data_IF_355237495832
#
_entry.id   IF_355237495832
#
_cell.length_a   1.000
_cell.length_b   1.000
_cell.length_c   1.000
_cell.angle_alpha   90.00
_cell.angle_beta   90.00
_cell.angle_gamma   90.00
#
_symmetry.space_group_name_H-M   'P 1'
#
loop_
_entity.id
_entity.type
_entity.pdbx_description
1 polymer ?
#
# COMPACT_ATOMS: atom_id res chain seq x y z
N UNK A 1 -0.91 -2.84 15.19
CA UNK A 1 -1.26 -4.07 16.02
C UNK A 1 -2.25 -4.95 15.55
N UNK A 2 -1.67 -6.10 16.05
CA UNK A 2 -2.26 -7.56 15.21
C UNK A 2 -3.95 -7.23 16.12
N UNK A 3 -5.35 -7.66 15.66
CA UNK A 3 -6.38 -7.35 16.67
C UNK A 3 -6.28 -9.17 17.10
N UNK A 4 -6.66 -9.27 18.76
CA UNK A 4 -6.92 -10.61 18.86
C UNK A 4 -8.17 -11.40 18.50
N UNK A 5 -8.98 -10.85 17.54
CA UNK A 5 -9.89 -11.57 16.52
C UNK A 5 -9.45 -11.59 15.39
N UNK A 6 -10.20 -12.91 14.63
CA UNK A 6 -9.56 -12.80 12.94
C UNK A 6 -11.04 -12.02 11.95
N UNK A 7 -11.08 -10.71 12.43
CA UNK A 7 -12.15 -9.49 11.90
C UNK A 7 -11.58 -8.51 12.24
N UNK A 8 -10.04 -8.06 12.89
CA UNK A 8 -9.11 -7.45 13.07
C UNK A 8 -9.55 -6.71 14.27
N UNK A 9 -9.33 -5.48 14.84
CA UNK A 9 -9.85 -4.60 16.16
C UNK A 9 -9.77 -3.18 15.90
N UNK A 10 -10.55 -2.34 16.07
CA UNK A 10 -10.72 -0.81 16.04
C UNK A 10 -10.44 -0.45 17.41
N UNK A 11 -8.69 -0.26 17.64
CA UNK A 11 -7.78 0.30 18.30
C UNK A 11 -6.93 1.29 18.54
N UNK A 12 -6.63 1.90 18.91
CA UNK A 12 -5.74 2.82 19.44
C UNK A 12 -4.46 2.78 20.14
N UNK A 13 -3.30 1.96 19.12
CA UNK A 13 -2.78 1.15 20.03
C UNK A 13 -1.55 2.14 20.17
N UNK A 14 -0.60 1.88 21.51
CA UNK A 14 0.56 2.51 22.03
C UNK A 14 1.82 1.77 22.13
N UNK A 15 2.67 2.05 21.86
CA UNK A 15 3.21 3.39 21.58
C UNK A 15 3.22 3.85 20.33
N UNK A 16 2.54 3.33 18.85
CA UNK A 16 2.33 3.48 17.95
C UNK A 16 1.73 4.87 17.77
N UNK A 17 0.83 5.11 18.73
CA UNK A 17 -0.37 6.69 18.47
C UNK A 17 0.14 7.47 19.23
N UNK A 18 1.49 7.48 19.95
CA UNK A 18 2.15 8.61 20.54
C UNK A 18 2.13 9.80 19.35
N UNK A 19 2.50 10.92 19.59
CA UNK A 19 3.51 11.80 18.58
C UNK A 19 4.30 11.78 18.29
N UNK A 20 4.35 12.03 17.02
CA UNK A 20 5.78 11.71 16.32
C UNK A 20 6.61 10.27 16.69
N UNK A 21 5.60 9.41 16.52
CA UNK A 21 5.70 8.06 16.27
C UNK A 21 4.80 7.56 14.90
N UNK A 22 5.32 6.90 14.01
CA UNK A 22 4.36 6.98 12.42
C UNK A 22 4.43 5.57 12.88
N UNK A 23 2.21 4.92 12.71
CA UNK A 23 1.62 4.33 13.28
C UNK A 23 1.48 3.35 12.14
N UNK A 24 1.70 2.09 11.96
CA UNK A 24 1.88 1.05 10.68
C UNK A 24 0.54 0.13 10.68
N UNK A 25 -0.07 0.12 9.92
CA UNK A 25 -1.09 -1.37 10.11
C UNK A 25 -0.61 -2.12 9.13
N UNK A 26 -1.12 -3.01 8.65
CA UNK A 26 -0.83 -4.54 8.33
C UNK A 26 -2.06 -4.67 6.74
N UNK A 27 -1.32 -5.38 5.67
CA UNK A 27 -2.34 -5.62 4.69
C UNK A 27 -1.57 -6.71 3.95
N UNK A 28 -2.52 -7.24 3.16
CA UNK A 28 -1.94 -8.11 2.10
C UNK A 28 -1.54 -7.19 0.86
N UNK A 29 0.15 -8.21 0.57
CA UNK A 29 0.93 -7.83 -0.70
C UNK A 29 -0.20 -7.68 -1.93
N UNK A 30 -1.36 -7.94 -2.04
CA UNK A 30 -2.99 -7.58 -3.09
C UNK A 30 -3.50 -5.99 -2.96
N UNK A 31 -3.01 -5.74 -1.70
CA UNK A 31 -3.20 -3.99 -0.99
C UNK A 31 -4.81 -4.74 0.09
N UNK A 32 -5.46 -5.94 -0.40
CA UNK A 32 -6.73 -6.30 0.60
C UNK A 32 -6.43 -6.14 1.89
N UNK A 33 -7.39 -5.63 2.88
CA UNK A 33 -6.77 -5.73 4.22
C UNK A 33 -6.82 -7.14 5.04
N UNK A 34 -5.47 -7.43 5.96
CA UNK A 34 -5.66 -8.73 6.80
C UNK A 34 -6.68 -8.73 7.62
N UNK A 35 -7.89 -9.25 7.65
CA UNK A 35 -8.53 -9.18 8.49
C UNK A 35 -8.79 -9.11 9.82
N UNK A 36 -7.33 -9.65 10.38
CA UNK A 36 -6.63 -9.53 11.73
C UNK A 36 -6.00 -8.71 11.95
N UNK A 37 -5.65 -7.24 11.49
CA UNK A 37 -4.88 -6.39 11.43
C UNK A 37 -5.76 -5.28 12.55
N UNK A 38 -5.50 -4.74 13.37
CA UNK A 38 -5.73 -3.37 14.24
C UNK A 38 -5.87 -2.22 13.27
N UNK A 39 -7.26 -1.48 13.02
CA UNK A 39 -7.25 -0.32 12.36
C UNK A 39 -8.18 0.96 13.33
N UNK A 40 -7.66 2.00 13.16
CA UNK A 40 -7.97 2.98 13.38
C UNK A 40 -7.43 4.12 13.13
N UNK A 41 -8.20 5.35 13.09
CA UNK A 41 -8.03 6.58 12.53
C UNK A 41 -6.15 7.48 13.08
N UNK A 42 -5.76 6.71 14.21
CA UNK A 42 -4.66 6.97 14.79
C UNK A 42 -3.31 6.36 13.74
N UNK A 43 -3.91 5.53 12.85
CA UNK A 43 -2.81 4.68 11.83
C UNK A 43 -2.69 5.84 10.83
N UNK A 44 -1.26 6.00 10.30
CA UNK A 44 -0.73 7.00 9.32
C UNK A 44 -0.65 6.24 8.01
N UNK A 45 -0.24 4.98 7.84
CA UNK A 45 -0.14 4.14 7.22
C UNK A 45 -0.45 2.85 6.87
N UNK A 46 -0.64 2.35 5.69
CA UNK A 46 -0.52 0.63 5.47
C UNK A 46 0.66 -0.11 5.13
N UNK A 47 1.28 -0.88 5.31
CA UNK A 47 2.44 -2.00 4.82
C UNK A 47 2.30 -2.96 4.13
N UNK A 48 2.44 -3.90 3.63
CA UNK A 48 2.53 -5.69 3.16
C UNK A 48 2.91 -5.81 4.84
N UNK A 49 2.19 -6.73 5.38
CA UNK A 49 2.19 -7.60 6.73
C UNK A 49 1.71 -9.20 6.52
N UNK A 50 1.24 -9.91 5.23
CA UNK A 50 1.30 -10.96 5.01
C UNK A 50 2.05 -11.34 4.00
N UNK A 51 2.52 -12.90 4.92
CA UNK A 51 3.16 -13.83 4.14
C UNK A 51 4.94 -13.50 3.37
N UNK A 52 5.40 -12.67 4.37
CA UNK A 52 6.20 -11.68 4.50
C UNK A 52 8.08 -12.69 4.84
N UNK A 53 8.64 -12.94 3.78
CA UNK A 53 9.66 -14.26 3.86
C UNK A 53 10.32 -12.90 4.80
N UNK A 54 11.27 -13.66 5.93
CA UNK A 54 12.38 -13.12 6.45
C UNK A 54 13.19 -14.53 7.03
N UNK A 55 14.55 -13.81 7.24
CA UNK A 55 15.15 -14.27 8.56
C UNK A 55 14.70 -14.75 9.37
N UNK A 56 14.77 -16.21 10.34
CA UNK A 56 14.63 -16.52 11.57
C UNK A 56 15.54 -17.17 12.82
N UNK A 57 15.22 -17.33 13.67
CA UNK A 57 16.07 -17.84 14.45
C UNK A 57 16.15 -19.36 14.16
N UNK A 58 17.46 -19.62 14.17
CA UNK A 58 17.83 -21.15 14.45
C UNK A 58 18.41 -21.24 12.40
N UNK A 59 19.04 -20.65 11.51
CA UNK A 59 19.57 -20.72 10.38
C UNK A 59 18.38 -20.87 9.10
N UNK A 60 17.25 -20.08 9.08
CA UNK A 60 16.71 -20.50 8.16
C UNK A 60 15.49 -19.57 7.73
N UNK A 61 14.82 -19.34 6.57
CA UNK A 61 13.68 -18.04 6.33
C UNK A 61 12.26 -19.16 6.35
N UNK A 62 11.53 -18.05 7.09
CA UNK A 62 9.87 -18.28 6.78
C UNK A 62 8.79 -17.43 6.35
N UNK A 63 8.02 -17.89 6.29
CA UNK A 63 6.87 -16.36 6.10
C UNK A 63 5.85 -16.17 7.16
N UNK A 64 6.04 -14.94 7.37
CA UNK A 64 5.16 -14.48 8.58
C UNK A 64 4.11 -13.56 8.49
N UNK A 65 3.18 -13.65 9.01
CA UNK A 65 1.94 -12.58 8.96
C UNK A 65 2.25 -11.39 10.17
N UNK A 66 1.97 -10.03 10.01
CA UNK A 66 2.00 -9.60 11.63
C UNK A 66 2.02 -7.66 10.93
N UNK A 67 1.72 -7.27 12.01
CA UNK A 67 1.78 -5.81 11.85
C UNK A 67 3.43 -5.75 12.11
N UNK A 68 3.82 -6.34 12.86
CA UNK A 68 5.47 -6.75 13.17
C UNK A 68 6.27 -7.08 11.58
N UNK A 69 5.36 -7.28 10.72
CA UNK A 69 6.38 -7.54 9.68
C UNK A 69 5.47 -6.06 8.45
N UNK A 70 4.46 -5.59 8.95
CA UNK A 70 4.20 -4.54 7.98
C UNK A 70 5.21 -2.94 8.48
N UNK A 71 5.23 -3.01 9.99
CA UNK A 71 6.16 -2.08 10.48
C UNK A 71 8.08 -1.77 10.02
N UNK A 72 8.09 -2.92 9.48
CA UNK A 72 9.57 -2.72 9.03
C UNK A 72 10.06 -2.62 7.42
N UNK A 73 8.42 -2.84 6.89
CA UNK A 73 8.32 -2.66 5.68
C UNK A 73 8.71 -1.10 5.54
N UNK A 74 7.67 -0.28 6.28
CA UNK A 74 7.43 1.36 5.99
C UNK A 74 8.92 1.78 6.15
N UNK A 75 9.14 1.13 7.62
CA UNK A 75 10.88 1.93 8.38
C UNK A 75 11.82 1.56 6.59
N UNK A 76 11.80 0.73 6.09
CA UNK A 76 13.08 0.63 4.68
C UNK A 76 12.51 1.65 4.06
N UNK A 77 11.16 1.74 3.47
CA UNK A 77 10.62 2.74 2.77
C UNK A 77 11.37 4.15 3.65
N UNK A 78 11.26 4.39 4.90
CA UNK A 78 11.86 5.99 5.13
C UNK A 78 13.49 5.40 4.94
N UNK A 79 14.42 4.33 5.22
CA UNK A 79 15.87 4.30 5.05
C UNK A 79 16.10 4.53 3.98
N UNK A 80 15.02 4.18 2.68
CA UNK A 80 15.69 4.00 1.48
C UNK A 80 15.54 5.72 1.03
N UNK A 81 14.71 6.55 1.66
CA UNK A 81 14.38 7.80 1.67
C UNK A 81 15.90 8.87 1.92
N UNK A 82 15.93 8.51 3.53
CA UNK A 82 16.69 8.89 3.69
C UNK A 82 18.93 8.75 3.12
N UNK A 83 18.81 7.74 2.35
CA UNK A 83 19.50 7.29 1.44
C UNK A 83 19.94 8.21 0.29
N UNK A 84 18.54 8.85 -0.27
CA UNK A 84 18.42 9.21 -1.54
C UNK A 84 18.08 11.06 -1.18
N UNK A 85 17.77 11.57 -0.30
CA UNK A 85 17.74 12.30 0.27
C UNK A 85 18.15 12.96 2.00
N UNK A 86 19.80 12.38 2.16
CA UNK A 86 20.39 12.67 3.55
C UNK A 86 20.33 14.15 4.14
N UNK A 87 19.73 15.20 3.59
CA UNK A 87 19.53 16.53 4.02
C UNK A 87 18.34 16.71 4.63
N UNK A 88 17.33 16.23 4.17
CA UNK A 88 15.80 16.02 4.77
C UNK A 88 15.90 15.76 5.89
N UNK A 89 15.28 16.40 6.76
CA UNK A 89 14.73 16.47 7.95
C UNK A 89 13.27 15.46 8.38
N UNK A 90 13.58 14.34 9.36
CA UNK A 90 12.53 13.40 9.84
C UNK A 90 11.23 13.70 9.33
N UNK A 91 10.64 15.02 9.64
CA UNK A 91 9.72 15.47 9.13
C UNK A 91 9.11 15.43 7.50
N UNK A 92 10.29 16.07 6.46
CA UNK A 92 10.13 15.79 5.65
C UNK A 92 9.98 14.33 5.05
N UNK A 93 10.90 13.50 5.32
CA UNK A 93 10.90 12.21 4.91
C UNK A 93 9.68 11.25 4.97
N UNK A 94 8.98 11.55 6.34
CA UNK A 94 7.30 11.10 6.81
C UNK A 94 6.62 11.61 6.00
N UNK A 95 6.43 13.33 5.93
CA UNK A 95 5.41 13.80 5.22
C UNK A 95 5.83 13.28 3.41
N UNK A 96 6.91 12.94 3.17
CA UNK A 96 6.93 12.35 1.79
C UNK A 96 6.69 11.18 1.66
N UNK A 97 6.95 10.31 2.68
CA UNK A 97 6.17 8.72 2.60
C UNK A 97 4.57 9.01 2.38
N UNK A 98 4.11 9.52 3.67
CA UNK A 98 2.72 9.79 3.78
C UNK A 98 2.06 9.81 2.62
N UNK A 99 2.15 11.25 2.23
CA UNK A 99 1.95 12.12 0.30
C UNK A 99 2.24 11.33 -0.49
N UNK A 100 3.34 10.27 -0.99
CA UNK A 100 3.59 9.58 -1.97
C UNK A 100 2.73 7.56 -1.57
N UNK A 101 1.97 7.87 -0.38
CA UNK A 101 1.36 6.01 -0.28
C UNK A 101 0.06 6.39 -0.85
N UNK A 102 -0.43 4.76 -1.28
CA UNK A 102 -0.53 4.57 -2.56
C UNK A 102 -2.15 4.26 -1.76
N UNK A 103 -3.38 5.23 -2.32
CA UNK A 103 -4.98 5.27 -1.56
C UNK A 103 -5.84 4.68 -2.47
N UNK A 104 -5.55 3.56 -3.15
CA UNK A 104 -6.15 2.72 -4.13
C UNK A 104 -6.73 1.08 -2.54
N UNK A 105 -5.89 1.29 -2.09
CA UNK A 105 -6.06 0.20 -1.34
C UNK A 105 -7.69 0.67 -0.24
N UNK A 106 -8.16 1.67 -0.28
CA UNK A 106 -9.91 2.24 -0.06
C UNK A 106 -10.69 2.19 -0.84
N UNK A 107 -10.22 1.47 -2.37
CA UNK A 107 -11.02 1.05 -3.65
C UNK A 107 -11.25 -0.77 -3.25
N UNK A 108 -9.99 -1.04 -2.46
CA UNK A 108 -10.71 -2.49 -2.10
C UNK A 108 -10.97 -2.90 -0.89
N UNK A 109 -11.30 -1.58 -0.16
CA UNK A 109 -11.78 -2.16 1.48
C UNK A 109 -12.50 -0.65 1.77
N UNK A 110 -13.42 -0.58 1.09
CA UNK A 110 -13.88 0.80 1.34
C UNK A 110 -15.08 1.20 2.45
N UNK A 111 -15.29 -0.03 3.31
CA UNK A 111 -15.85 -0.53 4.87
C UNK A 111 -14.98 0.69 5.37
N UNK A 112 -13.51 0.90 5.24
CA UNK A 112 -12.27 1.51 5.64
C UNK A 112 -12.12 2.71 5.54
N UNK A 113 -13.05 3.58 4.82
CA UNK A 113 -13.11 5.01 4.13
C UNK A 113 -14.05 5.74 5.63
N UNK A 114 -14.99 5.15 5.93
CA UNK A 114 -15.52 5.47 7.33
C UNK A 114 -15.54 4.57 7.97
N UNK A 115 -14.43 4.25 8.47
CA UNK A 115 -14.38 2.63 9.34
C UNK A 115 -15.17 2.32 10.36
N UNK A 116 -15.45 1.26 10.61
CA UNK A 116 -16.66 0.89 11.74
C UNK A 116 -15.86 1.09 12.87
N UNK A 117 -16.71 1.17 14.32
CA UNK A 117 -15.62 1.31 15.61
C UNK A 117 -16.58 -0.52 16.02
N UNK A 118 -15.58 -0.40 16.98
CA UNK A 118 -16.36 -2.42 17.80
C UNK A 118 -17.43 -2.66 17.60
N UNK A 119 -18.62 -1.91 17.38
CA UNK A 119 -19.80 -1.87 17.71
C UNK A 119 -20.56 -2.19 16.31
N UNK A 120 -19.98 -1.51 14.92
CA UNK A 120 -19.91 -1.71 13.55
C UNK A 120 -20.76 -0.19 13.38
N UNK A 121 -20.72 1.16 13.89
CA UNK A 121 -20.68 2.41 13.94
C UNK A 121 -19.93 3.11 12.79
N UNK A 122 -20.04 3.74 11.68
CA UNK A 122 -18.91 4.35 11.34
C UNK A 122 -18.40 5.75 12.13
N UNK A 123 -16.89 5.49 11.93
CA UNK A 123 -16.77 6.58 12.63
C UNK A 123 -16.50 7.88 11.56
N UNK A 124 -16.77 8.73 11.45
CA UNK A 124 -17.27 9.97 10.47
C UNK A 124 -16.25 10.46 10.47
N UNK A 125 -15.84 10.40 9.19
CA UNK A 125 -14.35 11.22 8.74
C UNK A 125 -12.89 10.59 8.79
N UNK A 126 -12.88 9.31 9.13
CA UNK A 126 -11.56 8.39 9.33
C UNK A 126 -11.23 7.48 8.41
N UNK A 127 -10.13 7.73 7.80
CA UNK A 127 -9.47 6.80 6.77
C UNK A 127 -8.10 5.71 8.28
N UNK A 128 -9.01 4.73 8.40
CA UNK A 128 -8.70 3.86 9.16
C UNK A 128 -7.29 3.08 9.19
N UNK A 129 -6.69 3.04 7.95
CA UNK A 129 -5.90 2.48 7.26
C UNK A 129 -4.57 3.81 6.63
N UNK A 130 -4.73 4.59 7.04
CA UNK A 130 -3.90 5.91 6.88
C UNK A 130 -3.85 6.50 5.53
N UNK A 131 -2.66 7.22 5.39
CA UNK A 131 -2.69 7.61 3.62
C UNK A 131 -2.36 6.88 2.86
N UNK A 132 -2.86 5.60 2.89
CA UNK A 132 -2.84 4.56 2.32
C UNK A 132 -1.53 3.42 1.79
N UNK A 133 -1.28 2.85 1.14
CA UNK A 133 -0.15 1.78 1.32
C UNK A 133 0.83 2.57 0.76
N UNK A 134 2.15 2.08 1.52
CA UNK A 134 3.61 2.34 1.27
C UNK A 134 4.19 2.16 -0.01
N UNK A 135 4.30 3.22 -0.60
CA UNK A 135 5.19 3.20 -2.19
C UNK A 135 6.35 3.43 -2.18
N UNK A 136 7.17 2.48 -2.12
CA UNK A 136 8.72 2.84 -2.43
C UNK A 136 8.99 3.94 -3.44
N UNK A 137 8.40 3.22 -4.21
CA UNK A 137 8.65 3.92 -5.87
C UNK A 137 8.20 5.24 -5.92
N UNK A 138 6.87 5.18 -6.23
CA UNK A 138 6.63 7.00 -5.69
C UNK A 138 7.05 8.16 -4.57
N UNK A 139 7.72 7.33 -3.37
CA UNK A 139 8.45 7.99 -2.54
C UNK A 139 9.89 8.83 -2.79
N UNK A 140 10.49 7.68 -3.58
CA UNK A 140 11.55 8.18 -3.90
C UNK A 140 11.91 8.97 -5.24
N UNK A 141 10.25 9.30 -6.10
CA UNK A 141 9.87 10.66 -6.85
C UNK A 141 10.27 10.18 -8.31
N UNK A 142 10.36 8.48 -8.19
CA UNK A 142 9.97 8.19 -9.84
C UNK A 142 8.57 7.83 -10.10
N UNK A 143 7.60 9.08 -10.68
CA UNK A 143 6.95 8.85 -11.42
C UNK A 143 7.07 8.40 -12.33
N UNK A 144 6.85 7.32 -12.33
CA UNK A 144 6.75 6.63 -14.20
C UNK A 144 4.85 6.85 -14.17
N UNK A 145 5.03 7.46 -14.42
CA UNK A 145 3.92 8.22 -16.01
C UNK A 145 4.42 7.56 -16.81
N UNK A 146 4.75 6.38 -17.76
CA UNK A 146 5.73 5.84 -18.68
C UNK A 146 5.11 7.13 -19.59
N UNK A 147 6.05 8.00 -19.95
CA UNK A 147 6.21 9.48 -20.55
C UNK A 147 5.99 8.52 -21.94
N UNK A 148 5.37 7.69 -22.37
CA UNK A 148 5.35 7.03 -23.59
C UNK A 148 4.20 7.78 -24.32
N UNK A 149 4.80 9.03 -24.83
CA UNK A 149 3.76 9.72 -26.04
C UNK A 149 4.21 9.36 -27.46
N UNK A 150 4.06 7.98 -27.17
CA UNK A 150 3.17 7.77 -28.76
C UNK A 150 3.08 9.01 -29.73
N UNK A 151 4.10 9.24 -30.30
CA UNK A 151 4.41 10.29 -31.20
C UNK A 151 3.19 10.11 -32.75
N UNK A 152 3.04 8.80 -32.80
CA UNK A 152 1.94 8.36 -33.82
C UNK A 152 2.40 6.48 -33.86
N UNK A 153 1.13 5.92 -33.46
CA UNK A 153 1.07 4.87 -33.62
C UNK A 153 -0.21 4.36 -34.91
N UNK A 154 0.29 3.11 -35.44
CA UNK A 154 -0.83 2.42 -35.90
C UNK A 154 -0.84 1.11 -35.85
N UNK A 155 -2.21 0.55 -35.62
CA UNK A 155 -2.26 -1.00 -35.30
C UNK A 155 -3.08 -1.11 -37.15
N UNK A 156 -2.99 -3.22 -37.07
CA UNK A 156 -3.41 -3.32 -38.06
C UNK A 156 -4.17 -4.35 -37.43
N UNK A 157 -5.31 -5.22 -37.77
CA UNK A 157 -6.00 -6.28 -36.79
C UNK A 157 -5.64 -7.38 -37.98
N UNK A 158 -4.79 -8.09 -37.45
CA UNK A 158 -3.94 -9.30 -38.30
C UNK A 158 -5.08 -11.00 -38.47
N UNK A 159 -6.13 -10.85 -37.15
CA UNK A 159 -7.02 -11.80 -37.31
C UNK A 159 -7.79 -11.74 -36.09
N UNK A 160 -9.15 -11.76 -36.12
CA UNK A 160 -10.22 -11.62 -35.56
C UNK A 160 -11.47 -12.11 -36.89
N UNK A 161 -12.61 -10.95 -36.21
CA UNK A 161 -13.68 -11.32 -37.00
C UNK A 161 -14.09 -10.35 -38.18
N UNK A 162 -12.66 -9.22 -38.45
CA UNK A 162 -12.68 -8.44 -39.85
C UNK A 162 -12.95 -6.97 -39.80
N UNK A 163 -13.65 -6.52 -38.80
CA UNK A 163 -14.23 -5.43 -38.61
C UNK A 163 -13.68 -4.28 -38.22
N UNK A 164 -12.11 -4.69 -38.09
CA UNK A 164 -10.94 -3.35 -37.66
C UNK A 164 -11.16 -2.86 -36.34
N UNK A 165 -11.74 -3.58 -35.34
CA UNK A 165 -12.04 -2.94 -33.92
C UNK A 165 -11.56 -4.11 -33.14
N UNK A 166 -10.12 -3.51 -32.08
CA UNK A 166 -10.00 -4.59 -31.35
C UNK A 166 -10.78 -4.98 -30.64
N UNK A 167 -11.22 -6.03 -30.49
CA UNK A 167 -11.83 -6.89 -29.07
C UNK A 167 -11.11 -8.08 -28.88
N UNK A 168 -11.50 -8.19 -27.45
CA UNK A 168 -10.90 -9.34 -27.00
C UNK A 168 -10.62 -10.75 -28.03
N UNK A 169 -9.54 -11.44 -27.92
CA UNK A 169 -9.19 -12.28 -29.07
C UNK A 169 -9.10 -12.25 -30.48
N UNK A 170 -9.00 -10.54 -31.00
CA UNK A 170 -7.91 -10.40 -32.07
C UNK A 170 -6.78 -10.33 -31.71
N UNK A 171 -5.91 -10.77 -32.75
CA UNK A 171 -4.25 -10.38 -33.14
C UNK A 171 -4.23 -8.86 -33.76
N UNK A 172 -3.43 -8.27 -33.63
CA UNK A 172 -2.49 -6.82 -33.96
C UNK A 172 -1.31 -6.67 -34.43
N UNK A 173 -0.87 -6.51 -35.48
CA UNK A 173 0.48 -5.58 -35.48
C UNK A 173 0.63 -4.33 -34.71
N UNK A 174 1.38 -4.01 -34.04
CA UNK A 174 1.49 -2.11 -33.37
C UNK A 174 2.83 -1.50 -34.09
N UNK A 175 2.51 -0.91 -34.87
CA UNK A 175 3.52 0.02 -35.42
C UNK A 175 4.20 1.34 -34.54
N UNK A 176 5.45 1.42 -34.35
CA UNK A 176 5.83 2.51 -33.38
C UNK A 176 6.58 3.53 -33.85
#
# INVERSE_FOLDING_TARGET
>A
GNGDDPQGYYSEEYPAAYDNVLSVSAIGCSGSWGGWATYHESVDLAAPGENILSAVIGEGYDSWDGSSMASPNAASVIGLLRSYYPDWSNDQLIERVLSSSDDFIYDLNPDYVDCPDNSGNPVVGGYCLGAGMVDAYKAIGMDFSPNIKFKNYSFEVVGGDGDNVLNPGDSFDLSL
#
